data_IF_659825490047
#
_entry.id   IF_659825490047
#
_cell.length_a   1.000
_cell.length_b   1.000
_cell.length_c   1.000
_cell.angle_alpha   90.00
_cell.angle_beta   90.00
_cell.angle_gamma   90.00
#
_symmetry.space_group_name_H-M   'P 1'
#
loop_
_entity.id
_entity.type
_entity.pdbx_description
1 polymer ?
#
# COMPACT_ATOMS: atom_id res chain seq x y z
N UNK A 1 4.41 -9.15 13.02
CA UNK A 1 4.00 -8.36 11.66
C UNK A 1 5.00 -7.87 10.61
N UNK A 2 4.48 -9.22 9.72
CA UNK A 2 5.72 -9.43 8.30
C UNK A 2 5.39 -7.97 7.37
N UNK A 3 6.12 -7.19 6.98
CA UNK A 3 6.42 -6.04 6.10
C UNK A 3 6.36 -6.75 4.88
N UNK A 4 7.70 -7.50 4.51
CA UNK A 4 7.74 -8.48 3.16
C UNK A 4 6.53 -8.99 2.77
N UNK A 5 5.60 -9.41 3.46
CA UNK A 5 4.14 -10.38 3.13
C UNK A 5 3.29 -9.03 3.17
N UNK A 6 3.05 -7.99 3.15
CA UNK A 6 2.47 -6.69 3.25
C UNK A 6 2.70 -5.83 1.40
N UNK A 7 4.52 -5.49 1.72
CA UNK A 7 4.78 -5.42 0.21
C UNK A 7 4.72 -6.66 -1.08
N UNK A 8 4.62 -7.57 -0.65
CA UNK A 8 4.46 -9.00 -1.73
C UNK A 8 2.97 -9.00 -2.58
N UNK A 9 1.86 -8.48 -0.73
CA UNK A 9 0.41 -8.40 -1.64
C UNK A 9 0.13 -7.44 -2.70
N UNK A 10 0.66 -5.87 -2.21
CA UNK A 10 0.99 -5.22 -2.26
C UNK A 10 1.40 -4.99 -4.50
N UNK A 11 2.16 -5.51 -4.39
CA UNK A 11 3.31 -5.57 -5.39
C UNK A 11 2.34 -6.87 -6.33
N UNK A 12 1.70 -7.57 -5.67
CA UNK A 12 0.56 -8.39 -6.71
C UNK A 12 -0.65 -7.28 -7.22
N UNK A 13 -1.16 -6.91 -6.21
CA UNK A 13 -2.44 -5.94 -6.63
C UNK A 13 -2.06 -5.07 -7.37
N UNK A 14 -0.57 -4.40 -7.55
CA UNK A 14 -0.10 -3.57 -8.51
C UNK A 14 -0.25 -3.81 -10.25
N UNK A 15 -0.08 -5.37 -10.31
CA UNK A 15 -0.27 -6.09 -11.68
C UNK A 15 -1.79 -6.18 -12.23
N UNK A 16 -2.40 -5.53 -11.30
CA UNK A 16 -4.36 -6.24 -11.72
C UNK A 16 -4.11 -4.84 -13.15
N UNK A 17 -4.41 -5.37 -14.28
CA UNK A 17 -4.90 -4.24 -15.42
C UNK A 17 -6.50 -4.52 -15.71
N UNK A 18 -7.63 -3.54 -16.49
CA UNK A 18 -8.99 -3.26 -16.48
C UNK A 18 -9.40 -4.69 -16.99
N UNK A 19 -9.99 -5.43 -16.46
CA UNK A 19 -10.54 -6.51 -16.83
C UNK A 19 -10.31 -7.75 -16.16
N UNK A 20 -8.91 -7.57 -15.44
CA UNK A 20 -8.47 -8.59 -14.74
C UNK A 20 -9.10 -9.05 -13.40
N UNK A 21 -9.06 -9.76 -12.82
CA UNK A 21 -9.86 -10.33 -11.98
C UNK A 21 -8.77 -10.73 -10.69
N UNK A 22 -8.85 -10.26 -9.26
CA UNK A 22 -8.19 -11.12 -8.61
C UNK A 22 -8.84 -12.12 -7.78
N UNK A 23 -7.74 -12.98 -7.18
CA UNK A 23 -8.44 -14.63 -6.47
C UNK A 23 -7.26 -14.56 -5.23
N UNK A 24 -8.39 -15.52 -4.62
CA UNK A 24 -6.89 -15.91 -2.99
C UNK A 24 -6.98 -17.19 -3.38
N UNK A 25 -5.93 -17.32 -3.19
CA UNK A 25 -5.18 -18.93 -3.34
C UNK A 25 -5.04 -19.39 -2.11
N UNK A 26 -5.63 -20.42 -1.36
CA UNK A 26 -5.51 -21.06 0.06
C UNK A 26 -4.96 -22.27 -0.40
N UNK A 27 -3.64 -22.44 -0.11
CA UNK A 27 -3.03 -23.72 0.39
C UNK A 27 -2.86 -23.86 1.58
N UNK A 28 -2.29 -25.30 1.85
CA UNK A 28 -2.14 -26.26 2.71
C UNK A 28 -0.60 -25.39 4.32
N UNK A 29 -1.26 -24.04 5.17
CA UNK A 29 -0.11 -23.14 5.13
C UNK A 29 0.43 -21.86 4.84
N UNK A 30 -0.23 -21.43 3.22
CA UNK A 30 -0.08 -20.09 3.37
C UNK A 30 -1.37 -19.70 2.19
N UNK A 31 -1.99 -18.54 2.14
CA UNK A 31 -3.05 -18.05 1.90
C UNK A 31 -2.13 -16.82 0.86
N UNK A 32 -2.50 -16.78 -0.22
CA UNK A 32 -2.13 -15.47 -1.47
C UNK A 32 -2.92 -14.99 -2.56
N UNK A 33 -2.38 -13.92 -2.30
CA UNK A 33 -3.32 -12.94 -4.16
C UNK A 33 -2.72 -13.84 -5.61
N UNK A 34 -3.34 -13.83 -6.29
CA UNK A 34 -2.60 -14.10 -7.79
C UNK A 34 -3.86 -13.34 -8.61
N UNK A 35 -3.53 -12.84 -10.36
CA UNK A 35 -3.96 -11.87 -10.81
C UNK A 35 -4.33 -13.06 -11.80
N UNK A 36 -5.99 -12.89 -11.94
CA UNK A 36 -6.61 -13.59 -13.15
C UNK A 36 -6.32 -13.18 -14.33
N UNK A 37 -5.92 -13.06 -15.75
CA UNK A 37 -5.93 -12.27 -16.85
C UNK A 37 -6.44 -12.83 -17.80
N UNK A 38 -7.44 -14.27 -17.79
CA UNK A 38 -8.07 -15.14 -18.52
C UNK A 38 -8.98 -14.49 -18.96
N UNK A 39 -9.33 -13.60 -20.02
CA UNK A 39 -10.25 -12.69 -20.62
C UNK A 39 -11.34 -13.61 -20.93
N UNK A 40 -11.76 -15.24 -21.64
CA UNK A 40 -12.19 -16.00 -22.28
C UNK A 40 -12.65 -17.04 -21.10
N UNK A 41 -12.09 -17.72 -20.43
CA UNK A 41 -12.13 -19.18 -19.50
C UNK A 41 -12.27 -18.64 -18.22
N UNK A 42 -12.65 -17.31 -17.65
CA UNK A 42 -12.05 -17.11 -16.40
C UNK A 42 -13.48 -18.13 -15.60
N UNK A 43 -14.59 -17.48 -16.27
CA UNK A 43 -15.72 -17.84 -15.39
C UNK A 43 -16.16 -19.59 -14.71
N UNK A 44 -15.11 -20.46 -16.13
CA UNK A 44 -15.06 -22.01 -15.61
C UNK A 44 -13.56 -22.08 -14.94
N UNK A 45 -12.89 -21.56 -14.82
CA UNK A 45 -11.59 -22.05 -14.25
C UNK A 45 -12.27 -21.21 -12.51
N UNK A 46 -13.04 -20.14 -12.37
CA UNK A 46 -12.91 -19.77 -11.22
C UNK A 46 -14.31 -20.63 -10.44
N UNK A 47 -15.48 -21.10 -11.30
CA UNK A 47 -15.71 -22.10 -10.62
C UNK A 47 -15.06 -23.28 -10.29
N UNK A 48 -14.47 -23.66 -10.88
CA UNK A 48 -13.37 -25.22 -10.62
C UNK A 48 -13.05 -24.95 -9.38
N UNK A 49 -12.26 -23.89 -9.45
CA UNK A 49 -11.06 -23.24 -8.18
C UNK A 49 -11.85 -22.51 -6.99
N UNK A 50 -13.35 -22.73 -7.34
CA UNK A 50 -14.10 -21.79 -6.41
C UNK A 50 -13.69 -20.33 -5.95
N UNK A 51 -13.11 -19.84 -6.83
CA UNK A 51 -12.76 -18.10 -6.55
C UNK A 51 -13.95 -17.45 -6.19
N UNK A 52 -14.15 -16.67 -5.36
CA UNK A 52 -15.24 -16.31 -4.47
C UNK A 52 -14.51 -14.82 -4.64
N UNK A 53 -15.24 -13.70 -5.48
CA UNK A 53 -14.91 -12.35 -5.22
C UNK A 53 -15.48 -11.75 -3.54
N UNK A 54 -16.24 -12.17 -3.09
CA UNK A 54 -16.51 -12.31 -1.41
C UNK A 54 -15.14 -12.51 -0.37
N UNK A 55 -14.46 -13.76 -1.10
CA UNK A 55 -13.09 -13.98 0.06
C UNK A 55 -12.14 -12.88 -0.69
N UNK A 56 -11.97 -12.94 -2.04
CA UNK A 56 -10.80 -11.70 -2.80
C UNK A 56 -11.31 -10.35 -1.53
N UNK A 57 -12.48 -9.97 -1.80
CA UNK A 57 -12.80 -8.40 -0.89
C UNK A 57 -12.58 -8.96 0.46
N UNK A 58 -13.04 -9.64 1.57
CA UNK A 58 -12.32 -9.90 2.69
C UNK A 58 -11.56 -10.10 2.84
N UNK A 59 -10.09 -10.67 2.33
CA UNK A 59 -8.98 -10.78 2.46
C UNK A 59 -8.03 -9.02 1.91
N UNK A 60 -8.58 -8.19 0.96
CA UNK A 60 -8.27 -7.09 1.37
C UNK A 60 -8.72 -6.52 2.01
N UNK A 61 -9.97 -6.22 2.48
CA UNK A 61 -10.12 -5.51 3.76
C UNK A 61 -8.87 -5.80 5.45
N UNK A 62 -8.73 -7.61 5.45
CA UNK A 62 -8.13 -7.73 6.34
C UNK A 62 -6.17 -7.00 6.27
N UNK A 63 -6.19 -7.23 5.02
CA UNK A 63 -4.75 -6.61 4.33
C UNK A 63 -4.87 -4.98 4.47
N UNK A 64 -5.97 -4.66 4.09
CA UNK A 64 -6.18 -3.13 5.27
C UNK A 64 -5.54 -2.74 6.63
N UNK A 65 -6.43 -3.73 7.17
CA UNK A 65 -6.63 -3.22 8.26
C UNK A 65 -4.88 -3.57 8.97
N UNK A 66 -3.98 -4.59 7.75
CA UNK A 66 -2.88 -4.71 8.93
C UNK A 66 -2.13 -3.49 7.94
N UNK A 67 -2.14 -3.21 7.10
CA UNK A 67 -1.16 -1.83 6.52
C UNK A 67 -1.61 -0.79 7.57
N UNK A 68 -2.79 0.01 7.73
CA UNK A 68 -3.04 0.53 8.69
C UNK A 68 -2.57 0.56 9.95
N UNK A 69 -2.48 -1.00 10.85
CA UNK A 69 -1.12 -1.28 11.90
C UNK A 69 0.12 -0.98 12.05
N UNK A 70 0.85 -1.18 10.80
CA UNK A 70 1.71 -1.50 10.37
C UNK A 70 2.56 0.28 9.92
N UNK A 71 1.05 0.99 9.21
CA UNK A 71 1.88 2.17 9.51
C UNK A 71 1.78 3.04 10.32
N UNK A 72 0.68 2.75 11.36
CA UNK A 72 0.90 3.60 12.51
C UNK A 72 2.08 2.83 13.56
N UNK A 73 2.78 1.55 13.20
CA UNK A 73 4.02 1.27 14.05
C UNK A 73 5.43 1.77 13.62
N UNK A 74 5.10 1.95 12.30
CA UNK A 74 6.74 2.46 11.29
C UNK A 74 6.61 3.91 11.88
N UNK A 75 5.45 5.06 11.44
CA UNK A 75 5.42 6.29 12.00
C UNK A 75 5.51 6.21 13.33
N UNK A 76 5.17 5.53 14.61
CA UNK A 76 5.77 5.68 15.80
C UNK A 76 7.37 5.48 16.24
N UNK A 77 7.65 4.15 15.22
CA UNK A 77 8.90 4.25 15.09
C UNK A 77 10.38 4.68 14.86
N UNK A 78 9.38 5.80 14.16
CA UNK A 78 10.91 6.90 13.62
C UNK A 78 11.41 6.00 12.25
N UNK A 79 10.48 4.90 11.69
CA UNK A 79 11.07 3.75 10.92
C UNK A 79 10.95 4.72 9.18
N UNK A 80 11.49 5.49 9.15
CA UNK A 80 11.96 6.45 7.58
C UNK A 80 11.32 5.93 6.06
N UNK A 81 12.81 4.55 5.93
CA UNK A 81 13.06 4.17 5.29
C UNK A 81 12.14 3.11 4.98
N UNK A 82 11.34 2.45 5.86
CA UNK A 82 10.18 1.57 5.63
C UNK A 82 9.15 2.39 5.43
N UNK A 83 9.00 3.57 6.07
CA UNK A 83 7.62 4.49 5.86
C UNK A 83 7.57 4.66 4.12
N UNK A 84 8.78 4.93 3.40
CA UNK A 84 8.19 5.47 2.13
C UNK A 84 8.74 4.06 0.66
N UNK A 85 9.08 3.23 1.70
CA UNK A 85 9.10 1.90 0.48
C UNK A 85 7.28 1.28 0.61
N UNK A 86 6.63 1.41 1.68
CA UNK A 86 5.41 1.15 2.09
C UNK A 86 4.35 2.27 1.04
N UNK A 87 5.29 3.28 1.76
CA UNK A 87 4.18 4.22 0.67
C UNK A 87 3.85 3.99 -0.51
N UNK A 88 5.48 4.03 -1.64
CA UNK A 88 5.26 3.64 -2.58
C UNK A 88 4.28 2.94 -3.29
N UNK A 89 4.59 1.41 -2.73
CA UNK A 89 4.25 0.19 -2.96
C UNK A 89 3.08 0.20 -2.48
N UNK A 90 1.89 1.08 -1.60
CA UNK A 90 0.81 1.65 -1.99
C UNK A 90 0.14 2.23 -2.21
N UNK A 91 0.77 3.47 -3.26
CA UNK A 91 0.58 4.74 -4.60
C UNK A 91 0.34 3.55 -5.21
N UNK A 92 1.73 2.68 -5.96
CA UNK A 92 1.15 1.62 -6.89
C UNK A 92 0.46 0.82 -6.82
N UNK A 93 -0.22 0.16 -6.01
CA UNK A 93 -1.13 -0.89 -5.69
C UNK A 93 -2.83 -0.22 -5.65
N UNK A 94 -2.67 1.66 -5.51
CA UNK A 94 -4.27 2.07 -5.59
C UNK A 94 -4.54 1.76 -6.81
N UNK A 95 -3.30 1.62 -8.14
CA UNK A 95 -3.80 1.78 -9.60
C UNK A 95 -4.25 0.17 -9.97
N UNK A 96 -3.87 -0.59 -9.60
CA UNK A 96 -4.20 -1.95 -9.65
C UNK A 96 -6.25 -1.91 -8.79
N UNK A 97 -6.31 -1.57 -7.64
CA UNK A 97 -7.39 -1.57 -7.12
C UNK A 97 -8.71 -0.99 -7.75
N UNK A 98 -7.86 -0.21 -8.70
CA UNK A 98 -9.22 1.08 -9.17
C UNK A 98 -9.30 0.34 -10.28
N UNK A 99 -8.33 -0.43 -10.88
CA UNK A 99 -8.90 -1.22 -12.24
C UNK A 99 -9.51 -2.74 -12.04
N UNK A 100 -9.69 -3.01 -10.44
CA UNK A 100 -10.17 -4.14 -10.12
C UNK A 100 -11.91 -3.55 -10.06
N UNK A 101 -11.94 -2.53 -9.68
CA UNK A 101 -13.25 -1.46 -9.23
C UNK A 101 -14.25 -1.84 -10.62
N UNK A 102 -13.06 -1.45 -11.91
CA UNK A 102 -13.32 -1.21 -13.50
C UNK A 102 -13.72 -2.65 -13.37
N UNK A 103 -13.32 -3.73 -13.42
CA UNK A 103 -13.21 -4.77 -13.59
C UNK A 103 -14.75 -5.59 -13.33
N UNK A 104 -15.47 -5.05 -11.71
CA UNK A 104 -16.47 -5.33 -11.55
C UNK A 104 -17.44 -4.31 -10.91
N UNK A 105 -17.32 -3.00 -12.41
CA UNK A 105 -18.74 -2.15 -12.34
C UNK A 105 -19.65 -2.38 -11.97
N UNK A 106 -20.66 -3.98 -12.99
CA UNK A 106 -22.09 -4.34 -12.60
C UNK A 106 -22.21 -4.73 -11.24
N UNK A 107 -21.34 -4.92 -10.50
CA UNK A 107 -21.43 -5.32 -9.11
C UNK A 107 -21.48 -3.99 -8.07
N UNK A 108 -22.39 -3.68 -7.35
CA UNK A 108 -22.33 -2.84 -6.86
C UNK A 108 -22.18 -2.70 -5.24
N UNK A 109 -22.71 -4.11 -4.92
CA UNK A 109 -21.83 -4.38 -3.78
C UNK A 109 -20.32 -4.02 -3.43
N UNK A 110 -19.63 -5.32 -4.52
CA UNK A 110 -18.48 -4.93 -4.66
C UNK A 110 -17.56 -3.79 -5.39
N UNK A 111 -18.01 -3.22 -6.26
CA UNK A 111 -17.70 -1.33 -6.29
C UNK A 111 -18.07 -0.51 -4.70
N UNK A 112 -18.68 -1.32 -4.29
CA UNK A 112 -19.31 -0.22 -2.95
C UNK A 112 -18.00 -0.47 -1.89
N UNK A 113 -17.49 -1.48 -1.74
CA UNK A 113 -16.38 -2.78 -0.91
C UNK A 113 -15.13 -2.01 -0.93
N UNK A 114 -14.70 -2.15 -2.48
CA UNK A 114 -13.11 -1.81 -3.43
C UNK A 114 -13.50 -0.19 -3.06
N UNK A 115 -14.36 0.69 -3.04
CA UNK A 115 -14.20 2.06 -3.47
C UNK A 115 -13.97 2.39 -1.64
N UNK A 116 -14.08 1.65 -0.49
CA UNK A 116 -13.92 2.07 0.85
C UNK A 116 -12.52 2.00 1.03
N UNK A 117 -12.00 0.04 0.41
CA UNK A 117 -10.85 0.19 0.90
C UNK A 117 -9.89 1.10 -0.13
N UNK A 118 -9.94 1.30 -1.13
CA UNK A 118 -9.30 2.13 -1.96
C UNK A 118 -9.08 3.91 -1.27
N UNK A 119 -10.33 4.27 -0.31
CA UNK A 119 -10.12 5.51 0.14
C UNK A 119 -9.33 5.34 1.22
N UNK A 120 -9.38 3.92 2.31
CA UNK A 120 -8.56 3.87 3.35
C UNK A 120 -7.13 3.85 2.94
N UNK A 121 -6.62 3.25 1.80
CA UNK A 121 -5.47 3.49 1.00
C UNK A 121 -5.10 4.72 1.03
N UNK A 122 -5.95 5.57 0.27
CA UNK A 122 -5.46 6.86 -0.38
C UNK A 122 -4.91 7.75 1.60
N UNK A 123 -5.91 7.45 2.12
CA UNK A 123 -5.67 8.08 3.90
C UNK A 123 -4.71 7.54 4.63
N UNK A 124 -4.02 6.08 4.82
CA UNK A 124 -2.77 5.79 4.73
C UNK A 124 -1.82 6.02 4.48
N UNK A 125 -1.63 6.49 2.84
CA UNK A 125 -0.49 6.92 2.12
C UNK A 125 -0.35 8.22 2.29
N UNK A 126 -1.67 9.11 2.69
CA UNK A 126 -1.28 10.89 3.58
C UNK A 126 -0.77 10.79 4.56
N UNK A 127 -1.33 9.46 5.56
CA UNK A 127 -0.45 9.40 6.90
C UNK A 127 0.99 9.64 6.70
N UNK A 128 1.35 8.86 6.28
CA UNK A 128 3.06 7.93 5.60
C UNK A 128 3.78 9.39 5.05
N UNK A 129 3.24 9.78 3.92
CA UNK A 129 3.35 11.34 3.30
C UNK A 129 3.89 11.95 4.53
N UNK A 130 2.60 12.27 5.19
CA UNK A 130 3.49 13.69 6.06
C UNK A 130 4.05 12.99 7.08
N UNK A 131 4.50 12.04 7.54
CA UNK A 131 5.18 11.23 8.13
C UNK A 131 6.61 12.08 7.69
N UNK A 132 7.00 11.52 6.07
CA UNK A 132 8.33 11.62 5.78
C UNK A 132 8.69 13.21 5.23
N UNK A 133 7.28 13.90 4.94
CA UNK A 133 7.66 15.61 5.01
C UNK A 133 7.93 16.40 6.21
N UNK A 134 7.50 15.35 7.30
CA UNK A 134 8.00 16.61 8.45
C UNK A 134 9.49 15.87 8.97
N UNK A 135 9.84 14.73 8.86
CA UNK A 135 11.15 14.58 8.97
C UNK A 135 11.93 14.83 8.33
N UNK A 136 11.42 15.56 6.88
CA UNK A 136 12.79 15.69 6.06
C UNK A 136 12.71 17.52 6.83
N UNK A 137 11.30 18.37 6.53
CA UNK A 137 11.63 19.52 7.36
C UNK A 137 12.48 19.99 8.49
N UNK A 138 12.66 19.12 9.65
CA UNK A 138 13.35 18.79 10.70
C UNK A 138 15.30 18.53 10.41
N UNK A 139 15.45 17.94 9.42
CA UNK A 139 16.50 17.74 8.65
C UNK A 139 17.23 19.24 8.22
N UNK A 140 16.55 19.70 7.27
CA UNK A 140 16.66 21.09 7.09
C UNK A 140 16.92 22.62 7.84
N UNK A 141 16.05 22.04 9.15
CA UNK A 141 16.71 22.92 10.07
C UNK A 141 17.87 22.87 11.40
N UNK A 142 18.18 21.58 11.45
CA UNK A 142 19.25 20.92 12.05
C UNK A 142 20.47 21.36 11.08
N UNK A 143 20.61 21.50 9.42
CA UNK A 143 21.85 21.70 9.02
C UNK A 143 22.51 23.45 8.87
N UNK A 144 20.64 24.19 9.00
CA UNK A 144 20.87 25.62 9.09
C UNK A 144 21.69 26.29 10.41
N UNK A 145 20.99 25.34 11.11
CA UNK A 145 21.52 26.04 12.42
C UNK A 145 22.63 25.00 13.00
N UNK A 146 23.30 24.12 12.28
CA UNK A 146 24.42 23.78 12.87
C UNK A 146 25.43 24.73 11.78
N UNK A 147 25.59 25.17 10.28
CA UNK A 147 26.21 26.30 9.88
C UNK A 147 26.37 27.44 10.41
N UNK A 148 25.48 28.05 11.35
CA UNK A 148 25.74 29.73 11.65
C UNK A 148 26.99 29.51 13.16
N UNK A 149 27.10 28.05 13.55
CA UNK A 149 28.16 28.27 14.83
C UNK A 149 29.70 28.04 14.60
N UNK A 150 29.64 27.49 12.77
CA UNK A 150 30.88 28.03 12.81
C UNK A 150 31.34 28.87 12.10
N UNK A 151 30.69 30.20 12.08
CA UNK A 151 31.47 31.19 11.37
C UNK A 151 31.68 32.19 12.47
N UNK A 152 31.41 31.97 13.57
CA UNK A 152 31.94 32.95 14.99
C UNK A 152 33.51 32.89 15.11
N UNK A 153 34.07 31.72 15.20
CA UNK A 153 35.30 31.93 15.64
C UNK A 153 36.29 32.19 15.15
N UNK A 154 36.66 32.60 13.79
CA UNK A 154 37.35 33.37 12.61
C UNK A 154 37.78 34.75 13.00
N UNK A 155 37.05 35.72 13.56
CA UNK A 155 36.99 37.02 13.70
C UNK A 155 37.44 37.49 14.83
N UNK A 156 38.66 37.41 15.68
CA UNK A 156 39.92 37.67 16.29
C UNK A 156 41.16 37.29 16.60
N UNK A 157 42.09 38.19 15.62
CA UNK A 157 43.54 38.18 15.35
C UNK A 157 43.37 38.85 14.10
N UNK A 158 43.75 40.32 13.95
CA UNK A 158 44.36 41.08 13.37
C UNK A 158 44.69 42.45 14.51
#
# INVERSE_FOLDING_TARGET
MNIDTILLDLEVIKQINEYDKLSVINLVGSTRLAVDSCKYTSSITRYYYNFNRETTITYLENLTSNIEKTAEFLINGDHSEECETINDALLSALKGLTNLKITYNTDSIIVAKLTLIINKFKTVSKKLDNCLTNTANYINDYDSSSTSNSETSNAENK
#
